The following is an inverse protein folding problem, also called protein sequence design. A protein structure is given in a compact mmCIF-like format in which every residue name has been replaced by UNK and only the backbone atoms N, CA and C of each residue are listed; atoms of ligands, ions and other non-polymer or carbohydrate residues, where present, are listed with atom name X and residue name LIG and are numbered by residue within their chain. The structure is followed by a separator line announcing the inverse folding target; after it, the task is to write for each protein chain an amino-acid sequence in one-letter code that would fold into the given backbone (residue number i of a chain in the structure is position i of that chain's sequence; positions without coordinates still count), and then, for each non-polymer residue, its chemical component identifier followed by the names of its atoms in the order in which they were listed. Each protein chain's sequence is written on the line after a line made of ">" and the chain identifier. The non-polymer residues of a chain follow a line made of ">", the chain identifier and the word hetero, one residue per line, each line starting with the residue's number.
data_IF_522970661391
#
_entry.id   IF_522970661391
#
_cell.length_a   1.000
_cell.length_b   1.000
_cell.length_c   1.000
_cell.angle_alpha   90.00
_cell.angle_beta   90.00
_cell.angle_gamma   90.00
#
_symmetry.space_group_name_H-M   'P 1'
#
loop_
_entity.id
_entity.type
_entity.pdbx_description
1 polymer ?
#
# COMPACT_ATOMS: atom_id res chain seq x y z
N UNK A 1 -18.94 10.60 -3.91
CA UNK A 1 -18.41 9.65 -2.91
C UNK A 1 -18.26 8.25 -2.54
N UNK A 2 -19.82 8.00 -2.58
CA UNK A 2 -20.20 6.42 -1.98
C UNK A 2 -19.26 5.95 -3.11
N UNK A 3 -19.09 5.68 -4.07
CA UNK A 3 -18.07 5.18 -5.31
C UNK A 3 -17.17 4.98 -5.45
N UNK A 4 -16.42 6.66 -5.00
CA UNK A 4 -14.74 6.15 -4.46
C UNK A 4 -14.79 5.29 -3.21
N UNK A 5 -15.47 5.32 -2.32
CA UNK A 5 -15.77 4.62 -0.55
C UNK A 5 -15.15 2.94 -1.51
N UNK A 6 -16.14 2.82 -1.93
CA UNK A 6 -16.50 1.21 -2.59
C UNK A 6 -15.42 0.70 -3.49
N UNK A 7 -14.86 1.89 -3.97
CA UNK A 7 -13.32 1.33 -5.08
C UNK A 7 -12.26 1.16 -4.14
N UNK A 8 -12.22 2.46 -3.04
CA UNK A 8 -11.59 2.44 -2.14
C UNK A 8 -11.08 0.85 -1.49
N UNK A 9 -12.26 0.47 -1.03
CA UNK A 9 -12.65 -0.55 -0.13
C UNK A 9 -12.26 -2.01 -0.94
N UNK A 10 -12.86 -1.92 -2.06
CA UNK A 10 -12.56 -3.06 -3.03
C UNK A 10 -10.73 -3.27 -3.21
N UNK A 11 -10.01 -2.23 -3.33
CA UNK A 11 -8.66 -2.49 -3.82
C UNK A 11 -7.72 -2.46 -2.71
N UNK A 12 -8.30 -2.08 -1.76
CA UNK A 12 -7.39 -2.27 -0.48
C UNK A 12 -7.63 -3.57 0.55
N UNK A 13 -8.87 -4.09 0.24
CA UNK A 13 -8.83 -5.52 0.00
C UNK A 13 -8.17 -6.70 -0.18
N UNK A 14 -8.13 -6.42 -1.87
CA UNK A 14 -7.03 -7.09 -2.72
C UNK A 14 -5.65 -7.05 -2.15
N UNK A 15 -4.93 -6.02 -1.76
CA UNK A 15 -4.13 -5.31 -1.21
C UNK A 15 -3.86 -6.46 0.33
N UNK A 16 -4.70 -6.21 0.85
CA UNK A 16 -4.46 -6.66 2.46
C UNK A 16 -4.73 -8.58 1.90
N UNK A 17 -5.39 -8.50 1.15
CA UNK A 17 -4.98 -10.28 0.83
C UNK A 17 -3.84 -10.92 0.77
N UNK A 18 -3.11 -10.08 -0.29
CA UNK A 18 -1.77 -10.15 -0.70
C UNK A 18 -0.76 -10.25 0.47
N UNK A 19 -0.71 -8.74 1.29
CA UNK A 19 -0.04 -8.72 2.77
C UNK A 19 -0.32 -9.83 3.49
N UNK A 20 -2.07 -10.29 3.77
CA UNK A 20 -1.73 -11.47 4.53
C UNK A 20 -0.87 -12.40 3.80
N UNK A 21 -1.11 -13.03 2.63
CA UNK A 21 -0.16 -14.46 2.19
C UNK A 21 1.25 -13.83 2.36
N UNK A 22 2.32 -12.93 2.45
CA UNK A 22 3.03 -12.43 2.52
C UNK A 22 3.26 -12.56 3.54
N UNK A 23 2.83 -12.58 4.97
CA UNK A 23 2.79 -12.52 6.15
C UNK A 23 2.87 -13.99 6.71
N UNK A 24 2.33 -14.87 5.57
CA UNK A 24 2.14 -16.54 6.36
C UNK A 24 3.55 -16.86 5.97
N UNK A 25 4.03 -16.26 4.77
CA UNK A 25 5.14 -16.70 4.54
C UNK A 25 7.03 -16.67 4.82
N UNK A 26 6.46 -15.10 5.15
CA UNK A 26 7.72 -14.09 5.95
C UNK A 26 7.68 -13.77 7.26
N UNK A 27 6.41 -13.90 7.85
CA UNK A 27 6.34 -13.23 9.11
C UNK A 27 6.50 -11.60 8.97
N UNK A 28 7.12 -11.49 9.99
CA UNK A 28 6.79 -9.29 10.27
C UNK A 28 8.29 -9.26 10.01
N UNK A 29 9.30 -9.72 9.02
CA UNK A 29 10.56 -9.66 8.86
C UNK A 29 10.59 -8.27 8.33
N UNK A 30 9.62 -7.32 7.94
CA UNK A 30 9.70 -6.12 7.66
C UNK A 30 9.81 -5.22 8.75
N UNK A 31 9.38 -5.60 9.95
CA UNK A 31 9.64 -5.18 11.30
C UNK A 31 11.27 -4.10 11.62
N UNK A 32 12.18 -5.24 10.89
CA UNK A 32 13.43 -4.38 11.12
C UNK A 32 13.59 -3.79 9.85
N UNK A 33 13.05 -3.30 9.06
CA UNK A 33 13.12 -2.24 7.91
C UNK A 33 13.13 -1.07 8.33
N UNK A 34 14.70 -0.29 7.83
CA UNK A 34 14.30 1.79 8.08
C UNK A 34 13.28 2.20 6.88
N UNK A 35 12.93 3.30 7.76
CA UNK A 35 12.22 3.94 6.77
C UNK A 35 12.80 4.12 5.43
N UNK A 36 13.74 4.27 5.08
CA UNK A 36 14.85 4.65 4.10
C UNK A 36 14.67 3.78 3.03
N UNK A 37 14.49 2.03 3.56
CA UNK A 37 14.46 0.75 3.17
C UNK A 37 13.36 0.53 2.25
N UNK A 38 11.88 1.09 3.35
CA UNK A 38 10.71 0.76 2.69
C UNK A 38 10.53 2.12 1.31
N UNK A 39 11.21 3.13 1.92
CA UNK A 39 11.57 4.27 0.66
C UNK A 39 11.76 3.52 -0.79
N UNK A 40 12.93 3.37 -0.65
CA UNK A 40 13.56 2.28 -1.24
C UNK A 40 12.49 1.65 -2.13
N UNK A 41 12.02 0.70 -1.57
CA UNK A 41 11.45 -0.14 -2.36
C UNK A 41 10.31 0.67 -3.29
N UNK A 42 9.51 1.61 -2.51
CA UNK A 42 8.46 2.36 -3.45
C UNK A 42 8.83 2.83 -4.57
N UNK A 43 9.85 3.31 -4.39
CA UNK A 43 10.46 4.16 -5.28
C UNK A 43 10.73 2.93 -6.78
N UNK A 44 11.33 1.94 -6.21
CA UNK A 44 11.91 0.77 -7.44
C UNK A 44 10.29 0.58 -7.99
N UNK A 45 9.46 0.28 -7.20
CA UNK A 45 7.88 0.04 -7.77
C UNK A 45 7.65 1.06 -8.77
N UNK A 46 7.72 2.10 -8.36
CA UNK A 46 7.40 3.34 -9.31
C UNK A 46 8.16 3.38 -10.03
N UNK A 47 9.31 3.41 -10.24
CA UNK A 47 10.41 2.67 -11.72
C UNK A 47 9.64 1.52 -12.33
N UNK A 48 9.37 0.86 -11.86
CA UNK A 48 8.41 -0.54 -13.06
C UNK A 48 7.28 0.42 -13.22
N UNK A 49 6.37 0.65 -12.79
CA UNK A 49 5.59 0.84 -13.45
C UNK A 49 5.78 2.12 -14.80
N UNK A 50 6.91 3.10 -14.65
CA UNK A 50 7.08 3.70 -15.41
C UNK A 50 7.75 2.85 -16.86
N UNK A 51 8.73 2.13 -16.44
CA UNK A 51 9.01 1.36 -16.98
C UNK A 51 8.06 0.72 -18.06
N UNK A 52 6.61 0.16 -17.28
CA UNK A 52 5.85 -1.23 -18.43
C UNK A 52 4.87 0.40 -19.13
N UNK A 53 4.99 1.31 -18.55
CA UNK A 53 4.23 2.55 -19.03
C UNK A 53 4.95 2.84 -20.63
N UNK A 54 5.76 2.73 -20.41
CA UNK A 54 6.49 2.94 -21.32
C UNK A 54 6.88 2.06 -22.95
N UNK A 55 7.16 0.52 -21.97
CA UNK A 55 6.84 -0.39 -23.07
C UNK A 55 5.29 -1.02 -23.90
N UNK A 56 4.48 0.16 -23.17
CA UNK A 56 3.27 -0.27 -23.43
C UNK A 56 2.65 -1.24 -24.63
N UNK A 57 3.14 -2.21 -24.59
CA UNK A 57 2.21 -3.30 -25.40
C UNK A 57 1.23 -3.88 -24.15
N UNK A 58 0.47 -4.28 -24.71
CA UNK A 58 -0.23 -5.53 -23.81
C UNK A 58 0.09 -6.17 -22.80
N UNK A 59 -0.78 -6.80 -22.02
CA UNK A 59 -0.39 -7.10 -20.88
C UNK A 59 0.42 -6.53 -19.39
N UNK A 60 0.58 -5.03 -19.72
CA UNK A 60 1.03 -3.98 -18.90
C UNK A 60 -0.05 -3.45 -17.96
N UNK A 61 -1.32 -4.09 -18.01
CA UNK A 61 -2.03 -3.70 -16.66
C UNK A 61 -2.01 -4.69 -15.53
N UNK A 62 -1.63 -5.57 -16.13
CA UNK A 62 -1.15 -6.60 -15.25
C UNK A 62 -0.70 -6.52 -13.83
N UNK A 63 1.05 -6.24 -14.62
CA UNK A 63 2.18 -5.69 -14.11
C UNK A 63 1.81 -4.86 -13.39
N UNK A 64 1.41 -3.74 -13.72
CA UNK A 64 1.29 -2.34 -13.38
C UNK A 64 0.36 -2.88 -11.86
N UNK A 65 -0.46 -3.58 -12.14
CA UNK A 65 -1.51 -3.67 -10.76
C UNK A 65 -0.70 -3.87 -9.62
N UNK A 66 0.13 -5.11 -10.12
CA UNK A 66 1.24 -5.58 -8.50
C UNK A 66 2.03 -4.71 -8.47
N UNK A 67 2.26 -3.96 -8.85
CA UNK A 67 3.46 -2.72 -8.71
C UNK A 67 2.36 -1.79 -7.55
N UNK A 68 1.45 -1.27 -8.32
CA UNK A 68 0.37 -1.00 -7.42
C UNK A 68 0.57 -1.19 -5.87
N UNK A 69 -0.11 -2.59 -6.11
CA UNK A 69 -0.43 -3.25 -4.64
C UNK A 69 0.99 -2.85 -3.81
N UNK A 70 2.17 -3.20 -4.31
CA UNK A 70 3.18 -3.12 -3.54
C UNK A 70 3.93 -2.21 -2.92
N UNK A 71 3.09 -0.78 -4.08
CA UNK A 71 3.47 0.87 -3.32
C UNK A 71 2.44 0.37 -1.97
N UNK A 72 1.46 0.44 -2.08
CA UNK A 72 0.44 0.49 -1.05
C UNK A 72 0.51 -0.08 0.28
N UNK A 73 1.04 -1.95 0.01
CA UNK A 73 1.53 -2.22 1.16
C UNK A 73 2.86 -1.85 1.93
N UNK A 74 3.92 -1.35 1.26
CA UNK A 74 4.46 -0.64 1.58
C UNK A 74 4.56 0.52 1.88
N UNK A 75 3.36 1.07 1.63
CA UNK A 75 3.63 2.58 2.39
C UNK A 75 2.53 1.83 3.66
N UNK A 76 2.10 0.97 3.43
CA UNK A 76 1.37 0.50 4.79
C UNK A 76 2.50 0.30 6.12
N UNK A 77 3.11 -0.37 5.60
CA UNK A 77 4.63 -0.63 6.20
C UNK A 77 5.59 0.30 7.13
N UNK A 78 5.20 1.24 6.13
CA UNK A 78 6.21 2.49 6.44
C UNK A 78 5.13 3.43 7.70
N UNK A 79 3.94 3.41 7.19
CA UNK A 79 3.02 4.11 8.77
C UNK A 79 3.13 3.37 10.12
N UNK A 80 3.32 1.90 9.67
CA UNK A 80 3.35 0.77 11.39
C UNK A 80 5.12 1.47 12.17
N UNK A 81 5.54 1.38 10.63
CA UNK A 81 7.46 1.96 11.12
C UNK A 81 7.21 3.13 11.80
N UNK A 82 6.56 4.18 11.48
CA UNK A 82 6.76 5.93 11.94
C UNK A 82 6.02 5.59 13.05
N UNK A 83 4.97 5.04 13.33
CA UNK A 83 4.11 5.26 14.42
C UNK A 83 4.66 4.20 15.78
N UNK A 84 5.55 2.90 15.41
CA UNK A 84 5.92 1.71 16.33
C UNK A 84 7.38 2.30 16.80
N UNK A 85 7.88 3.04 15.39
CA UNK A 85 9.23 2.34 15.36
C UNK A 85 9.78 1.21 14.86
N UNK A 86 11.07 1.10 14.60
CA UNK A 86 12.39 0.07 14.26
C UNK A 86 12.24 -1.04 15.15
N UNK A 87 11.88 -2.47 14.78
CA UNK A 87 12.19 -3.53 15.72
C UNK A 87 13.52 -3.71 15.18
N UNK A 88 14.33 -4.56 15.98
CA UNK A 88 15.45 -5.26 15.59
C UNK A 88 14.93 -6.68 15.52
N UNK A 89 13.96 -7.14 15.63
CA UNK A 89 13.81 -8.34 15.41
C UNK A 89 12.27 -8.67 14.97
N UNK A 90 11.47 -9.46 14.27
CA UNK A 90 10.30 -9.40 13.44
C UNK A 90 9.58 -9.65 15.30
N UNK A 91 8.99 -8.74 15.63
CA UNK A 91 8.48 -8.98 16.99
C UNK A 91 6.71 -8.80 17.03
N UNK A 92 6.43 -9.26 15.46
CA UNK A 92 4.72 -9.17 15.62
C UNK A 92 4.18 -10.43 15.17
N UNK A 93 2.87 -11.05 15.66
CA UNK A 93 2.37 -11.97 15.14
C UNK A 93 1.69 -11.59 14.05
N UNK A 94 0.82 -12.79 13.41
CA UNK A 94 0.32 -12.28 12.34
C UNK A 94 -1.09 -11.74 12.71
N UNK A 95 -1.51 -11.74 13.20
CA UNK A 95 -2.87 -11.27 13.97
C UNK A 95 -2.68 -9.77 14.39
N UNK A 96 -1.54 -9.58 15.02
CA UNK A 96 -1.05 -7.82 15.12
C UNK A 96 -0.75 -7.01 14.03
N UNK A 97 0.06 -8.07 13.40
CA UNK A 97 -0.14 -7.24 11.76
C UNK A 97 -0.74 -7.34 10.94
N UNK A 98 -1.78 -8.00 11.23
CA UNK A 98 -3.38 -7.45 10.54
C UNK A 98 -3.93 -6.62 10.88
N UNK A 99 -3.88 -6.47 12.40
CA UNK A 99 -4.59 -5.28 13.27
C UNK A 99 -4.35 -3.93 12.93
N UNK A 100 -3.08 -3.80 12.96
CA UNK A 100 -2.10 -2.73 12.40
C UNK A 100 -2.79 -2.78 11.11
N UNK A 101 -2.39 -3.01 10.27
CA UNK A 101 -2.45 -2.90 8.65
C UNK A 101 -3.96 -2.85 8.29
N UNK A 102 -4.96 -2.92 9.42
CA UNK A 102 -6.59 -2.81 9.33
C UNK A 102 -6.73 -1.21 9.48
N UNK A 103 -6.29 -0.70 11.16
CA UNK A 103 -5.76 0.52 11.63
C UNK A 103 -5.03 1.39 10.91
N UNK A 104 -4.15 0.98 9.50
CA UNK A 104 -3.67 2.45 8.94
C UNK A 104 -4.44 2.20 7.77
N UNK A 105 -5.08 0.95 7.27
CA UNK A 105 -6.55 1.09 6.06
C UNK A 105 -7.28 2.32 6.18
N UNK A 106 -8.22 2.34 7.42
CA UNK A 106 -9.05 2.91 8.18
C UNK A 106 -8.52 4.43 8.37
N UNK A 107 -7.41 4.75 8.81
CA UNK A 107 -7.06 6.06 8.86
C UNK A 107 -6.59 6.77 7.46
N UNK A 108 -6.03 6.03 6.79
CA UNK A 108 -6.54 6.34 5.71
C UNK A 108 -7.38 7.02 4.59
N UNK A 109 -8.27 5.81 4.93
CA UNK A 109 -9.24 6.48 4.22
C UNK A 109 -10.24 7.46 4.71
N UNK A 110 -10.37 7.70 5.96
CA UNK A 110 -10.80 8.68 6.66
C UNK A 110 -10.19 10.03 6.21
N UNK A 111 -8.86 9.95 6.12
CA UNK A 111 -8.06 11.16 5.45
C UNK A 111 -8.63 11.83 4.16
N UNK A 112 -8.99 10.41 3.30
CA UNK A 112 -9.12 10.31 1.60
C UNK A 112 -10.42 11.20 1.68
N UNK A 113 -11.39 10.55 2.78
CA UNK A 113 -12.58 11.34 2.95
C UNK A 113 -12.99 12.58 2.46
N UNK A 114 -11.85 13.18 3.69
CA UNK A 114 -11.64 14.52 4.45
C UNK A 114 -11.21 15.29 2.97
N UNK A 115 -10.21 15.05 2.56
CA UNK A 115 -9.51 15.57 1.36
C UNK A 115 -10.36 15.68 0.11
N UNK A 116 -11.54 14.28 -0.11
CA UNK A 116 -12.05 14.66 -1.13
C UNK A 116 -13.69 15.66 -0.73
N UNK A 117 -13.69 15.66 0.49
CA UNK A 117 -14.97 16.69 1.27
C UNK A 117 -14.21 17.75 0.65
N UNK A 118 -12.83 18.63 0.67
CA UNK A 118 -12.38 19.69 1.03
C UNK A 118 -12.18 20.16 -0.19
N UNK A 119 -11.71 19.40 -1.10
CA UNK A 119 -11.20 19.43 -2.45
C UNK A 119 -11.42 19.00 -3.19
N UNK A 120 -12.71 18.14 -3.44
CA UNK A 120 -13.69 17.55 -4.11
C UNK A 120 -12.85 16.12 -4.80
N UNK A 121 -13.43 15.30 -5.98
CA UNK A 121 -12.51 14.02 -6.23
C UNK A 121 -11.88 14.48 -7.81
N UNK A 122 -10.71 15.70 -7.82
CA UNK A 122 -10.25 16.14 -9.02
C UNK A 122 -9.03 15.26 -9.34
N UNK A 123 -8.72 14.02 -8.59
CA UNK A 123 -7.33 13.26 -8.60
C UNK A 123 -8.06 12.50 -9.55
N UNK A 124 -9.54 12.25 -10.28
CA UNK A 124 -9.73 11.04 -10.95
C UNK A 124 -9.53 11.70 -12.50
N UNK A 125 -9.61 12.98 -12.50
CA UNK A 125 -9.36 13.84 -14.22
C UNK A 125 -7.85 13.76 -14.27
N UNK A 126 -6.89 12.78 -13.01
CA UNK A 126 -5.62 12.61 -13.52
C UNK A 126 -5.54 12.02 -14.43
N UNK A 127 -4.57 11.08 -15.31
CA UNK A 127 -4.06 10.63 -16.02
C UNK A 127 -2.73 9.53 -15.33
N UNK A 128 -2.84 8.64 -15.27
CA UNK A 128 -2.25 7.65 -14.77
C UNK A 128 -0.60 7.29 -15.73
#
# INVERSE_FOLDING_TARGET
>A
MQKTLKQYDYVTSVCKSLFEKKLHDYGSAWRILRLSSLTDQIFIKAQRIRGLQKNSVQKVDEGESEEFIGIINYSVMALIQIEKGISEIPDLNANECMDLYDVMIKKTRDLMMNKNHDYGEAWREMRV
#
